data_IF_163006526509
#
_entry.id   IF_163006526509
#
_cell.length_a   1.000
_cell.length_b   1.000
_cell.length_c   1.000
_cell.angle_alpha   90.00
_cell.angle_beta   90.00
_cell.angle_gamma   90.00
#
_symmetry.space_group_name_H-M   'P 1'
#
loop_
_entity.id
_entity.type
_entity.pdbx_description
1 polymer ?
#
# COMPACT_ATOMS: atom_id res chain seq x y z
N UNK A 1 5.30 7.73 -16.38
CA UNK A 1 4.29 8.48 -16.20
C UNK A 1 3.93 7.81 -14.76
N UNK A 2 3.72 8.10 -14.47
CA UNK A 2 3.44 7.08 -13.33
C UNK A 2 3.65 5.12 -13.80
N UNK A 3 4.25 6.00 -14.89
CA UNK A 3 4.68 4.15 -15.43
C UNK A 3 5.78 3.85 -14.60
N UNK A 4 6.52 4.34 -14.33
CA UNK A 4 7.96 3.58 -13.49
C UNK A 4 6.93 3.56 -12.21
N UNK A 5 6.31 4.19 -11.68
CA UNK A 5 5.76 4.16 -10.51
C UNK A 5 5.10 3.02 -10.37
N UNK A 6 4.32 2.74 -11.47
CA UNK A 6 3.40 1.76 -11.34
C UNK A 6 4.01 0.10 -11.89
N UNK A 7 5.09 0.54 -12.90
CA UNK A 7 5.50 -0.85 -13.15
C UNK A 7 6.54 -1.51 -11.70
N UNK A 8 7.00 -0.23 -10.58
CA UNK A 8 7.84 -0.87 -9.41
C UNK A 8 6.25 -1.75 -8.97
N UNK A 9 5.27 -1.14 -8.52
CA UNK A 9 4.30 -1.15 -7.75
C UNK A 9 3.78 -2.11 -8.05
N UNK A 10 3.61 -2.81 -9.02
CA UNK A 10 3.30 -4.13 -9.93
C UNK A 10 4.15 -5.22 -9.72
N UNK A 11 5.31 -4.89 -9.24
CA UNK A 11 6.70 -5.92 -8.74
C UNK A 11 6.43 -6.41 -7.17
N UNK A 12 5.86 -4.83 -6.58
CA UNK A 12 5.91 -5.27 -5.50
C UNK A 12 4.41 -5.73 -4.94
N UNK A 13 3.70 -5.92 -5.33
CA UNK A 13 2.61 -6.93 -5.32
C UNK A 13 2.49 -8.25 -5.36
N UNK A 14 2.89 -8.74 -6.41
CA UNK A 14 2.58 -10.05 -6.14
C UNK A 14 4.23 -11.10 -5.29
N UNK A 15 4.77 -9.60 -5.08
CA UNK A 15 5.68 -10.56 -3.97
C UNK A 15 5.54 -10.13 -2.27
N UNK A 16 4.63 -9.03 -2.56
CA UNK A 16 4.66 -8.43 -0.71
C UNK A 16 3.23 -8.63 -0.58
N UNK A 17 2.70 -7.93 -0.50
CA UNK A 17 1.49 -8.38 0.52
C UNK A 17 -0.10 -9.66 0.07
N UNK A 18 0.22 -9.28 -1.39
CA UNK A 18 -0.69 -10.81 -1.85
C UNK A 18 -0.27 -11.97 -1.39
N UNK A 19 1.23 -11.73 -1.33
CA UNK A 19 1.82 -13.75 -0.88
C UNK A 19 1.28 -13.88 0.47
N UNK A 20 1.80 -12.92 1.17
CA UNK A 20 1.61 -12.83 2.43
C UNK A 20 -0.19 -13.00 2.24
N UNK A 21 -0.75 -12.66 2.16
CA UNK A 21 -2.52 -12.70 2.24
C UNK A 21 -3.18 -14.14 2.19
N UNK A 22 -2.27 -14.44 1.18
CA UNK A 22 -2.09 -16.06 0.73
C UNK A 22 -1.60 -16.99 1.73
N UNK A 23 -0.59 -16.62 1.90
CA UNK A 23 0.10 -17.48 3.28
C UNK A 23 -0.94 -17.82 4.27
N UNK A 24 -1.30 -16.40 4.43
CA UNK A 24 -1.75 -16.50 6.19
C UNK A 24 -2.97 -17.06 6.11
N UNK A 25 -3.87 -17.29 4.63
CA UNK A 25 -5.26 -17.69 4.76
C UNK A 25 -6.29 -16.84 5.21
N UNK A 26 -6.05 -15.70 5.87
CA UNK A 26 -7.05 -15.03 6.55
C UNK A 26 -6.40 -13.48 6.51
N UNK A 27 -7.28 -12.93 6.49
CA UNK A 27 -7.58 -11.23 6.59
C UNK A 27 -7.51 -10.89 7.54
N UNK A 28 -7.32 -11.50 8.74
CA UNK A 28 -7.40 -11.04 10.44
C UNK A 28 -5.97 -10.64 10.18
N UNK A 29 -4.88 -11.21 10.38
CA UNK A 29 -3.78 -10.74 10.65
C UNK A 29 -3.38 -9.08 9.71
N UNK A 30 -3.50 -9.36 8.55
CA UNK A 30 -3.87 -8.08 7.94
C UNK A 30 -4.51 -6.97 8.12
N UNK A 31 -5.75 -7.18 8.41
CA UNK A 31 -6.60 -6.35 8.71
C UNK A 31 -6.00 -5.42 10.37
N UNK A 32 -5.52 -6.33 11.15
CA UNK A 32 -4.52 -6.02 12.42
C UNK A 32 -3.43 -5.53 12.12
N UNK A 33 -2.85 -5.52 10.66
CA UNK A 33 -1.64 -4.57 10.46
C UNK A 33 -1.84 -3.41 10.22
N UNK A 34 -2.65 -3.02 9.04
CA UNK A 34 -3.46 -2.23 8.26
C UNK A 34 -4.05 -1.09 9.59
N UNK A 35 -4.48 -1.29 10.62
CA UNK A 35 -5.12 -0.88 11.86
C UNK A 35 -4.14 -0.01 12.54
N UNK A 36 -2.48 -0.67 12.58
CA UNK A 36 -1.35 -0.09 13.14
C UNK A 36 -1.26 1.42 12.33
N UNK A 37 -1.55 1.29 11.08
CA UNK A 37 -0.81 2.24 9.71
C UNK A 37 -2.11 3.50 10.35
N UNK A 38 -0.94 5.01 10.84
CA UNK A 38 -2.30 6.18 10.34
C UNK A 38 -2.98 6.21 9.31
N UNK A 39 -4.26 6.51 9.38
CA UNK A 39 -5.80 6.32 8.61
C UNK A 39 -4.92 6.79 7.33
N UNK A 40 -4.63 8.36 7.30
CA UNK A 40 -4.56 8.84 5.87
C UNK A 40 -3.27 7.93 5.12
N UNK A 41 -2.16 7.58 5.76
CA UNK A 41 -1.08 6.83 5.01
C UNK A 41 -2.03 5.43 4.36
N UNK A 42 -2.53 4.62 5.73
CA UNK A 42 -3.50 3.57 4.97
C UNK A 42 -4.39 3.69 4.23
N UNK A 43 -4.99 4.60 4.24
CA UNK A 43 -6.20 5.04 3.20
C UNK A 43 -5.47 5.17 1.27
N UNK A 44 -3.98 5.92 1.32
CA UNK A 44 -3.13 5.82 0.00
C UNK A 44 -2.36 4.20 -0.25
N UNK A 45 -2.63 3.18 0.73
CA UNK A 45 -2.32 1.98 0.69
C UNK A 45 -3.19 1.46 -0.19
N UNK A 46 -4.69 1.64 0.89
CA UNK A 46 -5.58 0.97 -0.15
C UNK A 46 -6.05 0.99 -1.41
N UNK A 47 -5.81 2.46 -1.58
CA UNK A 47 -5.99 2.76 -2.77
C UNK A 47 -5.12 2.53 -3.93
N UNK A 48 -3.84 2.75 -3.93
CA UNK A 48 -2.98 1.87 -4.73
C UNK A 48 -2.76 0.51 -4.93
N UNK A 49 -2.92 -0.43 -4.05
CA UNK A 49 -3.14 -1.86 -3.99
C UNK A 49 -4.61 -2.57 -4.28
N UNK A 50 -5.55 -1.70 -3.96
CA UNK A 50 -6.86 -2.61 -4.15
C UNK A 50 -7.35 -2.40 -5.20
N UNK A 51 -7.64 -0.56 -4.88
CA UNK A 51 -8.27 0.05 -6.28
C UNK A 51 -7.69 0.01 -7.24
N UNK A 52 -6.10 -0.05 -7.29
CA UNK A 52 -5.43 0.55 -8.35
C UNK A 52 -4.79 1.64 -8.88
N UNK A 53 -5.22 2.48 -8.20
CA UNK A 53 -4.76 4.15 -8.50
C UNK A 53 -3.58 4.33 -8.67
N UNK A 54 -3.00 5.15 -9.52
CA UNK A 54 -1.83 5.96 -10.08
C UNK A 54 -1.72 6.50 -8.17
N UNK A 55 -0.35 7.11 -7.89
CA UNK A 55 0.19 7.91 -6.78
C UNK A 55 -0.86 9.68 -7.25
N UNK A 56 -0.67 9.50 -8.47
CA UNK A 56 -0.79 10.89 -9.13
C UNK A 56 -3.08 11.02 -8.77
N UNK A 57 -3.35 9.28 -8.94
CA UNK A 57 -4.93 9.27 -8.83
C UNK A 57 -4.87 9.51 -7.57
N UNK A 58 -4.28 8.76 -6.51
CA UNK A 58 -4.44 9.02 -4.90
C UNK A 58 -4.30 10.14 -4.10
N UNK A 59 -3.56 11.28 -4.89
CA UNK A 59 -3.04 12.33 -4.31
C UNK A 59 -4.33 13.45 -4.64
N UNK A 60 -4.80 13.14 -6.21
CA UNK A 60 -6.44 14.22 -6.29
C UNK A 60 -7.49 13.53 -5.51
N UNK A 61 -7.35 12.35 -4.98
CA UNK A 61 -8.45 11.68 -3.99
C UNK A 61 -8.19 11.98 -2.65
N UNK A 62 -6.88 12.06 -2.26
CA UNK A 62 -6.74 12.43 -0.94
C UNK A 62 -7.23 13.94 -0.60
N UNK A 63 -6.48 14.64 -1.54
CA UNK A 63 -6.32 16.08 -1.56
C UNK A 63 -4.67 16.44 -0.70
N UNK A 64 -3.73 15.59 -1.09
CA UNK A 64 -2.18 15.57 -0.42
C UNK A 64 -1.25 15.75 -1.73
N UNK A 65 -0.45 16.07 -1.44
CA UNK A 65 0.99 16.46 -2.65
C UNK A 65 1.20 15.08 -3.13
N UNK A 66 1.93 15.14 -4.26
CA UNK A 66 1.78 13.60 -4.80
C UNK A 66 2.96 13.37 -4.37
N UNK A 67 4.45 13.86 -3.68
CA UNK A 67 4.87 13.45 -2.82
C UNK A 67 4.67 12.58 -1.50
N UNK A 68 3.92 13.76 -0.82
CA UNK A 68 3.12 13.32 0.72
C UNK A 68 2.90 11.69 0.35
N UNK A 69 2.17 11.39 -0.80
CA UNK A 69 1.05 10.44 -1.25
C UNK A 69 2.14 9.30 -1.20
N UNK A 70 3.50 9.32 -2.07
CA UNK A 70 4.28 8.73 -2.45
C UNK A 70 5.06 7.82 -1.17
N UNK A 71 5.56 8.68 -0.47
CA UNK A 71 6.03 9.21 1.04
C UNK A 71 5.10 8.27 2.08
N UNK A 72 3.81 7.78 1.88
CA UNK A 72 2.90 7.40 2.78
C UNK A 72 2.61 6.08 2.30
N UNK A 73 2.64 5.87 0.72
CA UNK A 73 2.69 4.59 0.62
C UNK A 73 3.62 3.78 0.66
N UNK A 74 4.76 4.31 0.29
CA UNK A 74 6.28 3.56 0.66
C UNK A 74 5.84 3.27 2.43
N UNK A 75 5.98 3.95 3.24
CA UNK A 75 6.13 3.75 4.77
C UNK A 75 5.04 2.70 5.06
N UNK A 76 3.73 3.18 4.60
CA UNK A 76 2.68 2.11 4.94
C UNK A 76 3.12 0.70 4.40
N UNK A 77 4.04 0.44 3.36
CA UNK A 77 4.10 -0.66 2.88
C UNK A 77 5.42 -1.13 3.40
N UNK A 78 5.66 -0.57 4.01
CA UNK A 78 7.01 -0.79 4.77
C UNK A 78 6.74 -1.68 5.99
N UNK A 79 5.60 -0.96 7.00
CA UNK A 79 5.20 -0.80 8.11
C UNK A 79 4.12 -2.47 7.83
N UNK A 80 3.45 -2.86 6.85
CA UNK A 80 2.99 -3.85 6.77
C UNK A 80 3.77 -4.77 6.47
N UNK A 81 4.86 -4.82 5.26
CA UNK A 81 5.69 -5.66 5.92
C UNK A 81 6.24 -6.28 6.80
N UNK A 82 6.62 -5.40 7.93
CA UNK A 82 7.12 -5.72 9.10
C UNK A 82 5.82 -6.50 10.11
N UNK A 83 5.52 -5.99 10.13
CA UNK A 83 4.08 -6.47 11.12
C UNK A 83 3.37 -7.86 10.66
N UNK A 84 3.88 -8.33 9.16
CA UNK A 84 3.31 -9.81 8.36
C UNK A 84 4.36 -10.56 8.78
N UNK A 85 5.45 -10.12 9.03
CA UNK A 85 6.74 -11.10 9.20
C UNK A 85 7.42 -11.17 8.71
N UNK A 86 8.73 -11.85 8.70
CA UNK A 86 9.62 -11.70 7.08
C UNK A 86 9.43 -13.07 6.29
#
# INVERSE_FOLDING_TARGET
>A
MQTEVSALEGELRPEGPADAIELLGSGALLRRCLEQIAAPQRRCLVLAYQDGLTHTEIARAVGEPLGTVKSWVRRSLLALRRCLGP
#
